data_IF_130887241766
#
_entry.id   IF_130887241766
#
_cell.length_a   1.000
_cell.length_b   1.000
_cell.length_c   1.000
_cell.angle_alpha   90.00
_cell.angle_beta   90.00
_cell.angle_gamma   90.00
#
_symmetry.space_group_name_H-M   'P 1'
#
loop_
_entity.id
_entity.type
_entity.pdbx_description
1 polymer ?
#
# COMPACT_ATOMS: atom_id res chain seq x y z
N UNK A 1 -60.01 -41.69 -0.58
CA UNK A 1 -59.86 -41.30 -1.37
C UNK A 1 -59.64 -39.78 -1.22
N UNK A 2 -58.33 -39.21 -2.12
CA UNK A 2 -57.81 -38.56 -2.48
C UNK A 2 -56.78 -38.28 -2.20
N UNK A 3 -56.00 -37.85 -3.81
CA UNK A 3 -54.37 -37.49 -4.27
C UNK A 3 -54.30 -36.05 -3.50
N UNK A 4 -53.12 -36.47 -2.54
CA UNK A 4 -52.23 -35.33 -3.05
C UNK A 4 -50.98 -35.33 -3.73
N UNK A 5 -50.91 -34.47 -4.84
CA UNK A 5 -49.91 -34.09 -5.86
C UNK A 5 -48.85 -33.68 -5.51
N UNK A 6 -47.73 -34.10 -5.77
CA UNK A 6 -46.41 -33.51 -5.34
C UNK A 6 -45.97 -33.30 -6.32
N UNK A 7 -45.81 -31.67 -6.67
CA UNK A 7 -45.26 -31.33 -8.14
C UNK A 7 -43.67 -31.29 -7.26
N UNK A 8 -42.81 -31.57 -8.26
CA UNK A 8 -41.56 -31.49 -8.37
C UNK A 8 -41.13 -30.52 -8.97
N UNK A 9 -40.62 -29.17 -8.65
CA UNK A 9 -39.69 -28.60 -9.44
C UNK A 9 -38.41 -28.82 -9.84
N UNK A 10 -38.46 -29.40 -11.14
CA UNK A 10 -37.24 -29.88 -11.42
C UNK A 10 -36.76 -28.43 -12.43
N UNK A 11 -35.35 -27.97 -11.43
CA UNK A 11 -34.55 -27.07 -12.23
C UNK A 11 -32.96 -27.10 -12.74
N UNK A 12 -33.53 -26.76 -14.02
CA UNK A 12 -32.68 -27.13 -15.33
C UNK A 12 -31.83 -26.63 -15.19
N UNK A 13 -30.65 -27.18 -14.85
CA UNK A 13 -28.85 -26.14 -15.14
C UNK A 13 -28.79 -26.37 -16.49
N UNK A 14 -29.09 -25.62 -16.97
CA UNK A 14 -28.37 -25.27 -18.86
C UNK A 14 -26.48 -24.83 -17.97
N UNK A 15 -26.11 -25.80 -18.39
CA UNK A 15 -24.61 -25.70 -18.40
C UNK A 15 -24.15 -24.83 -19.86
N UNK A 16 -24.22 -23.60 -19.95
CA UNK A 16 -23.15 -22.61 -20.86
C UNK A 16 -21.92 -22.92 -20.58
N UNK A 17 -21.25 -23.66 -21.18
CA UNK A 17 -20.06 -23.78 -21.84
C UNK A 17 -19.89 -22.78 -22.90
N UNK A 18 -19.53 -21.83 -22.14
CA UNK A 18 -18.70 -20.40 -22.84
C UNK A 18 -17.27 -21.04 -23.28
N UNK A 19 -16.68 -21.53 -24.68
CA UNK A 19 -15.59 -21.31 -24.89
C UNK A 19 -14.76 -19.92 -24.84
N UNK A 20 -14.01 -19.79 -24.01
CA UNK A 20 -13.42 -18.30 -23.86
C UNK A 20 -12.51 -19.02 -24.74
N UNK A 21 -12.33 -18.66 -25.59
CA UNK A 21 -11.45 -18.21 -26.75
C UNK A 21 -10.00 -17.48 -26.16
N UNK A 22 -9.27 -17.93 -25.76
CA UNK A 22 -7.78 -16.79 -25.37
C UNK A 22 -7.59 -16.59 -26.42
N UNK A 23 -8.02 -15.12 -27.05
CA UNK A 23 -7.38 -14.33 -27.60
C UNK A 23 -5.57 -14.00 -27.40
N UNK A 24 -4.85 -15.01 -27.44
CA UNK A 24 -3.52 -14.49 -27.54
C UNK A 24 -3.39 -13.62 -28.48
N UNK A 25 -3.01 -12.30 -27.75
CA UNK A 25 -3.42 -11.02 -28.06
C UNK A 25 -1.62 -11.17 -28.64
N UNK A 26 -0.94 -11.14 -29.70
CA UNK A 26 0.11 -10.64 -29.87
C UNK A 26 0.25 -9.48 -29.66
N UNK A 27 0.91 -9.38 -28.38
CA UNK A 27 1.54 -8.47 -27.66
C UNK A 27 2.66 -7.99 -28.25
N UNK A 28 2.42 -6.87 -29.19
CA UNK A 28 3.77 -6.27 -29.49
C UNK A 28 4.51 -5.28 -27.89
N UNK A 29 5.70 -5.14 -28.60
CA UNK A 29 6.41 -4.32 -27.26
C UNK A 29 5.25 -3.38 -26.38
N UNK A 30 5.52 -3.43 -25.00
CA UNK A 30 4.23 -2.33 -24.02
C UNK A 30 5.10 -1.16 -24.71
N UNK A 31 5.26 -0.42 -25.26
CA UNK A 31 5.90 1.26 -25.22
C UNK A 31 5.06 1.99 -24.26
N UNK A 32 5.59 2.67 -23.77
CA UNK A 32 5.87 3.26 -21.87
C UNK A 32 6.79 4.61 -22.35
N UNK A 33 5.68 5.61 -21.70
CA UNK A 33 6.16 6.92 -21.59
C UNK A 33 6.37 6.48 -19.74
N UNK A 34 6.92 7.84 -18.82
CA UNK A 34 6.94 7.54 -17.80
C UNK A 34 5.27 8.18 -16.89
N UNK A 35 4.42 8.68 -17.71
CA UNK A 35 3.24 9.30 -17.28
C UNK A 35 2.36 7.61 -17.13
N UNK A 36 2.92 7.42 -18.55
CA UNK A 36 1.59 6.03 -18.40
C UNK A 36 2.23 4.52 -17.33
N UNK A 37 3.66 4.64 -17.46
CA UNK A 37 3.92 3.58 -16.65
C UNK A 37 3.00 4.06 -14.70
N UNK A 38 3.39 5.28 -14.66
CA UNK A 38 2.89 5.39 -13.27
C UNK A 38 1.29 5.77 -13.03
N UNK A 39 0.53 5.82 -14.62
CA UNK A 39 -0.87 5.72 -14.20
C UNK A 39 -1.46 4.38 -13.86
N UNK A 40 -0.48 3.48 -15.12
CA UNK A 40 -0.85 2.22 -15.14
C UNK A 40 -0.26 1.22 -13.51
N UNK A 41 0.52 1.89 -12.65
CA UNK A 41 0.93 1.47 -11.48
C UNK A 41 -0.35 1.71 -10.32
N UNK A 42 -0.58 3.01 -10.40
CA UNK A 42 -1.40 3.41 -9.45
C UNK A 42 -2.78 3.52 -9.88
N UNK A 43 -2.86 2.54 -10.62
CA UNK A 43 -4.46 1.88 -10.62
C UNK A 43 -5.01 1.23 -9.83
N UNK A 44 -6.66 1.14 -9.23
CA UNK A 44 -6.69 0.41 -8.33
C UNK A 44 -6.33 -0.90 -8.77
N UNK A 45 -6.37 -1.42 -9.94
CA UNK A 45 -6.19 -2.85 -10.45
C UNK A 45 -4.64 -3.29 -10.61
N UNK A 46 -4.18 -1.87 -10.15
CA UNK A 46 -2.92 -1.90 -10.47
C UNK A 46 -1.45 -2.49 -9.60
N UNK A 47 -0.10 -1.65 -9.02
CA UNK A 47 0.11 -2.69 -8.08
C UNK A 47 -0.10 -3.33 -7.09
N UNK A 48 0.03 -4.87 -6.45
CA UNK A 48 -0.33 -4.99 -5.06
C UNK A 48 -0.40 -4.53 -3.81
N UNK A 49 0.46 -3.12 -3.84
CA UNK A 49 0.61 -2.49 -2.70
C UNK A 49 -1.05 -1.18 -2.91
N UNK A 50 -1.48 -1.20 -3.88
CA UNK A 50 -2.36 -0.34 -3.96
C UNK A 50 -3.77 -1.21 -3.81
N UNK A 51 -3.68 -2.38 -4.13
CA UNK A 51 -5.02 -3.30 -3.81
C UNK A 51 -4.51 -3.40 -2.26
N UNK A 52 -3.67 -3.90 -1.78
CA UNK A 52 -3.70 -3.60 -0.31
C UNK A 52 -4.20 -3.01 0.44
N UNK A 53 -3.84 -1.64 -0.36
CA UNK A 53 -4.38 -0.50 0.61
C UNK A 53 -5.75 -0.35 0.32
N UNK A 54 -6.41 -0.58 -0.70
CA UNK A 54 -7.71 -0.28 -0.79
C UNK A 54 -8.58 -1.58 -0.02
N UNK A 55 -7.91 -2.53 0.20
CA UNK A 55 -8.54 -3.49 1.23
C UNK A 55 -8.63 -3.22 2.70
N UNK A 56 -7.29 -2.59 2.95
CA UNK A 56 -7.30 -2.08 4.77
C UNK A 56 -8.12 -0.90 4.90
N UNK A 57 -8.70 0.00 3.75
CA UNK A 57 -9.78 1.27 3.15
C UNK A 57 -10.62 0.79 3.53
N UNK A 58 -11.54 -0.64 2.98
CA UNK A 58 -12.88 -1.38 3.36
C UNK A 58 -12.12 -2.19 4.55
N UNK A 59 -11.50 -2.66 5.20
CA UNK A 59 -11.68 -2.85 7.12
C UNK A 59 -11.68 -1.80 7.57
N UNK A 60 -11.30 -0.79 7.14
CA UNK A 60 -11.84 0.51 7.98
C UNK A 60 -12.84 0.56 8.24
N UNK A 61 -13.66 0.81 7.28
CA UNK A 61 -14.84 1.00 6.68
C UNK A 61 -15.90 0.00 7.61
N UNK A 62 -15.65 -0.96 7.56
CA UNK A 62 -16.43 -2.65 8.29
C UNK A 62 -16.62 -1.79 9.67
N UNK A 63 -14.99 -1.92 10.40
CA UNK A 63 -14.92 -1.58 11.66
C UNK A 63 -15.59 -0.05 12.02
N UNK A 64 -15.67 0.73 11.30
CA UNK A 64 -16.65 2.07 11.35
C UNK A 64 -18.15 1.48 11.12
N UNK A 65 -18.39 0.62 10.42
CA UNK A 65 -19.96 0.07 10.52
C UNK A 65 -20.12 -0.94 11.47
N UNK A 66 -19.42 -2.04 12.44
CA UNK A 66 -19.47 -1.96 13.34
C UNK A 66 -19.60 -1.20 14.67
N UNK A 67 -18.76 -0.38 15.09
CA UNK A 67 -18.70 0.85 15.76
C UNK A 67 -20.45 1.33 15.28
N UNK A 68 -20.82 1.57 14.62
CA UNK A 68 -22.29 2.21 14.46
C UNK A 68 -23.26 1.29 14.78
N UNK A 69 -23.43 0.44 14.36
CA UNK A 69 -23.56 -1.23 14.80
C UNK A 69 -23.85 -1.20 16.41
N UNK A 70 -23.39 -0.54 17.22
CA UNK A 70 -23.68 -0.66 18.55
C UNK A 70 -24.38 0.54 19.41
N UNK A 71 -24.90 1.38 17.77
CA UNK A 71 -26.06 1.99 18.18
C UNK A 71 -27.21 2.15 17.95
N UNK A 72 -27.35 0.67 16.88
CA UNK A 72 -28.49 0.61 16.59
C UNK A 72 -28.84 -0.87 17.29
N UNK A 73 -30.27 -0.97 16.73
CA UNK A 73 -31.07 -2.28 17.36
C UNK A 73 -30.27 -3.44 17.15
N UNK A 74 -29.61 -4.17 17.98
CA UNK A 74 -29.26 -5.49 18.02
C UNK A 74 -30.87 -6.48 18.56
N UNK A 75 -30.97 -7.34 17.27
CA UNK A 75 -31.98 -8.53 17.43
C UNK A 75 -31.47 -9.65 16.98
N UNK A 76 -32.04 -10.65 17.72
CA UNK A 76 -31.32 -12.08 17.68
C UNK A 76 -32.53 -13.22 18.31
N UNK A 77 -32.28 -14.08 18.01
CA UNK A 77 -33.28 -15.29 17.83
C UNK A 77 -32.52 -16.86 18.77
N UNK A 78 -32.85 -17.03 19.49
CA UNK A 78 -32.55 -18.34 20.25
C UNK A 78 -33.58 -19.55 20.59
N UNK A 79 -33.29 -20.26 20.64
CA UNK A 79 -33.77 -22.10 20.87
C UNK A 79 -33.28 -22.92 21.52
N UNK A 80 -33.62 -22.59 22.88
CA UNK A 80 -33.19 -23.20 23.73
C UNK A 80 -33.94 -24.23 24.41
N UNK A 81 -33.21 -26.09 24.44
CA UNK A 81 -33.66 -27.17 24.80
C UNK A 81 -33.27 -27.08 26.11
N UNK A 82 -33.93 -27.68 27.33
CA UNK A 82 -33.45 -27.73 28.48
C UNK A 82 -33.95 -28.97 29.49
N UNK A 83 -33.23 -30.06 29.96
CA UNK A 83 -33.85 -30.67 30.93
C UNK A 83 -32.90 -30.67 32.40
N UNK A 84 -33.76 -30.61 33.16
CA UNK A 84 -33.35 -29.94 34.47
C UNK A 84 -34.49 -30.70 35.21
N UNK A 85 -33.82 -30.88 36.55
CA UNK A 85 -34.58 -30.94 38.14
C UNK A 85 -34.53 -29.76 38.89
N UNK A 86 -35.21 -29.32 39.80
CA UNK A 86 -34.92 -27.82 40.28
C UNK A 86 -35.31 -28.85 42.40
N UNK A 87 -34.66 -28.13 42.68
CA UNK A 87 -35.03 -28.00 44.26
C UNK A 87 -35.43 -27.25 44.84
N UNK A 88 -36.97 -27.55 45.24
CA UNK A 88 -38.06 -26.36 45.38
C UNK A 88 -37.42 -25.42 46.59
N UNK A 89 -37.16 -26.59 47.94
CA UNK A 89 -36.73 -25.98 49.43
C UNK A 89 -35.08 -25.08 48.68
N UNK A 90 -34.64 -25.16 48.03
CA UNK A 90 -33.57 -24.23 47.96
C UNK A 90 -33.90 -23.06 47.00
N UNK A 91 -34.75 -22.86 46.86
CA UNK A 91 -35.96 -21.98 45.99
C UNK A 91 -36.51 -21.28 47.03
N UNK A 92 -36.59 -21.88 48.18
CA UNK A 92 -37.70 -20.86 49.22
C UNK A 92 -38.94 -21.36 48.86
N UNK A 93 -39.36 -22.26 48.21
CA UNK A 93 -40.51 -22.94 48.36
C UNK A 93 -41.17 -23.50 48.98
N UNK A 94 -41.81 -23.48 50.05
CA UNK A 94 -42.19 -24.33 51.39
C UNK A 94 -43.61 -23.93 51.31
N UNK A 95 -44.38 -24.86 51.06
CA UNK A 95 -45.84 -24.78 50.55
C UNK A 95 -46.37 -25.69 52.83
N UNK A 96 -46.34 -24.65 53.32
CA UNK A 96 -47.34 -25.38 54.46
C UNK A 96 -48.88 -25.47 54.14
N UNK A 97 -48.91 -26.47 53.82
CA UNK A 97 -50.58 -27.04 53.68
C UNK A 97 -51.48 -27.49 54.96
N UNK A 98 -52.42 -26.83 55.35
CA UNK A 98 -53.17 -26.77 56.43
C UNK A 98 -53.42 -28.33 56.64
N UNK A 99 -52.90 -29.18 57.41
CA UNK A 99 -53.62 -31.03 57.69
C UNK A 99 -55.31 -30.96 57.66
N UNK A 100 -55.78 -31.39 56.62
CA UNK A 100 -57.26 -31.65 56.58
C UNK A 100 -57.50 -33.15 56.46
N UNK A 101 -57.97 -33.25 57.98
CA UNK A 101 -58.29 -34.70 58.29
C UNK A 101 -58.88 -35.47 57.10
N UNK A 102 -58.09 -36.72 56.64
CA UNK A 102 -57.61 -37.68 55.77
C UNK A 102 -57.49 -37.42 54.28
N UNK A 103 -56.64 -36.18 54.51
CA UNK A 103 -55.18 -35.99 52.78
C UNK A 103 -54.40 -35.32 53.54
N UNK A 104 -53.23 -36.01 52.98
CA UNK A 104 -51.50 -35.42 53.45
C UNK A 104 -51.38 -35.04 51.94
N UNK A 105 -51.35 -33.74 52.16
CA UNK A 105 -50.44 -33.22 50.56
C UNK A 105 -49.21 -33.11 51.05
N UNK A 106 -48.51 -34.07 50.49
CA UNK A 106 -46.70 -33.47 50.49
C UNK A 106 -45.92 -32.76 49.21
N UNK A 107 -45.65 -31.92 48.67
CA UNK A 107 -44.58 -31.62 47.91
C UNK A 107 -43.42 -31.95 47.55
N UNK A 108 -42.85 -32.89 46.67
CA UNK A 108 -41.46 -33.38 46.63
C UNK A 108 -40.75 -31.93 46.80
N UNK A 109 -39.68 -31.95 47.20
CA UNK A 109 -38.54 -31.25 47.66
C UNK A 109 -37.56 -31.29 45.84
N UNK A 110 -37.81 -32.24 45.38
CA UNK A 110 -37.29 -31.85 44.48
C UNK A 110 -38.52 -32.38 42.90
N UNK A 111 -37.99 -31.43 41.99
CA UNK A 111 -39.30 -31.67 41.13
C UNK A 111 -38.17 -32.07 39.92
N UNK A 112 -38.89 -32.88 38.52
CA UNK A 112 -37.96 -33.31 37.23
C UNK A 112 -37.69 -34.41 37.56
N UNK A 113 -37.10 -34.95 36.32
CA UNK A 113 -36.23 -34.27 35.64
C UNK A 113 -37.50 -33.98 34.58
N UNK A 114 -37.50 -32.61 33.90
CA UNK A 114 -38.61 -31.70 32.91
C UNK A 114 -37.83 -31.13 32.13
N UNK A 115 -38.68 -31.36 31.00
CA UNK A 115 -37.68 -30.20 29.56
C UNK A 115 -38.57 -28.95 29.64
N UNK A 116 -37.23 -28.31 29.67
CA UNK A 116 -38.01 -27.24 29.02
C UNK A 116 -37.53 -26.19 27.83
N UNK A 117 -38.42 -26.46 26.81
CA UNK A 117 -38.18 -25.63 25.62
C UNK A 117 -38.50 -24.24 25.67
N UNK A 118 -37.87 -23.02 25.36
CA UNK A 118 -37.84 -22.13 25.27
C UNK A 118 -37.25 -21.38 23.92
N UNK A 119 -38.28 -20.76 22.68
CA UNK A 119 -37.93 -20.34 21.92
C UNK A 119 -38.79 -18.79 21.77
N UNK A 120 -37.36 -17.75 21.14
CA UNK A 120 -37.39 -16.34 21.57
C UNK A 120 -37.18 -15.64 20.84
N UNK A 121 -37.70 -14.50 20.55
CA UNK A 121 -36.48 -13.14 19.96
C UNK A 121 -36.53 -12.13 21.35
N UNK A 122 -35.08 -11.86 20.70
CA UNK A 122 -34.47 -10.69 21.67
C UNK A 122 -34.01 -9.43 21.30
N UNK A 123 -34.52 -8.23 21.30
CA UNK A 123 -34.02 -7.06 20.72
C UNK A 123 -33.81 -6.27 22.11
N UNK A 124 -32.44 -5.53 21.47
CA UNK A 124 -31.94 -4.50 22.63
C UNK A 124 -31.35 -3.38 21.77
N UNK A 125 -31.17 -1.80 22.50
CA UNK A 125 -30.74 -1.17 21.86
C UNK A 125 -30.28 0.15 22.97
N UNK A 126 -29.36 0.28 22.63
CA UNK A 126 -28.54 1.70 23.39
C UNK A 126 -29.44 2.92 22.86
N UNK A 127 -29.92 3.42 23.71
CA UNK A 127 -30.77 4.58 23.78
C UNK A 127 -29.87 6.08 23.75
N UNK A 128 -28.86 5.84 25.13
CA UNK A 128 -27.89 6.99 25.19
C UNK A 128 -26.78 5.96 25.79
N UNK A 129 -25.90 6.29 25.38
CA UNK A 129 -24.29 5.89 25.47
C UNK A 129 -23.15 7.05 25.04
N UNK A 130 -23.05 7.66 25.33
CA UNK A 130 -21.68 8.43 25.26
C UNK A 130 -20.65 7.63 24.65
N UNK A 131 -20.06 7.26 25.09
CA UNK A 131 -19.68 6.75 24.90
C UNK A 131 -18.90 6.15 23.89
N UNK A 132 -20.01 5.08 22.95
CA UNK A 132 -20.37 4.62 21.99
C UNK A 132 -20.74 5.58 20.87
N UNK A 133 -20.94 6.41 21.30
CA UNK A 133 -21.17 7.69 20.06
C UNK A 133 -19.51 8.24 20.15
N UNK A 134 -18.89 8.35 20.82
CA UNK A 134 -17.26 9.07 21.03
C UNK A 134 -16.16 7.78 19.95
N UNK A 135 -16.84 6.11 20.24
CA UNK A 135 -16.18 4.87 19.65
C UNK A 135 -16.65 5.19 18.06
N UNK A 136 -17.73 5.39 17.69
CA UNK A 136 -18.24 5.40 16.70
C UNK A 136 -17.77 6.34 15.84
N UNK A 137 -17.11 8.34 16.22
CA UNK A 137 -16.43 9.08 15.60
C UNK A 137 -15.03 8.67 15.55
N UNK A 138 -14.38 8.24 16.64
CA UNK A 138 -13.38 7.42 16.42
C UNK A 138 -12.71 6.37 15.23
N UNK A 139 -13.76 5.74 15.33
CA UNK A 139 -13.68 4.81 13.94
C UNK A 139 -14.01 5.44 12.91
N UNK A 140 -15.05 6.16 12.58
CA UNK A 140 -15.73 7.26 11.27
C UNK A 140 -14.08 8.28 10.94
N UNK A 141 -13.33 8.73 11.62
CA UNK A 141 -12.32 9.50 11.92
C UNK A 141 -10.92 8.73 11.44
N UNK A 142 -10.77 6.62 12.11
CA UNK A 142 -10.33 6.03 11.40
C UNK A 142 -10.05 5.80 9.98
N UNK A 143 -11.18 5.50 9.32
CA UNK A 143 -11.55 5.87 7.98
C UNK A 143 -11.04 6.80 7.55
N UNK A 144 -11.16 7.82 7.44
CA UNK A 144 -10.49 9.36 7.10
C UNK A 144 -8.71 9.06 7.08
N UNK A 145 -8.43 8.55 8.11
CA UNK A 145 -7.03 8.19 8.30
C UNK A 145 -6.53 7.24 7.15
N UNK A 146 -7.46 5.97 6.96
CA UNK A 146 -7.33 4.99 6.15
C UNK A 146 -7.09 5.19 4.64
N UNK A 147 -8.23 6.50 4.51
CA UNK A 147 -8.24 7.18 2.93
C UNK A 147 -6.88 7.79 2.59
N UNK A 148 -6.60 8.73 3.69
CA UNK A 148 -5.06 9.30 3.72
C UNK A 148 -3.94 8.44 3.58
N UNK A 149 -3.57 6.89 4.35
CA UNK A 149 -3.02 6.30 3.67
C UNK A 149 -3.02 5.04 2.56
N UNK A 150 -4.54 5.53 1.90
CA UNK A 150 -4.07 4.59 0.74
C UNK A 150 -3.28 5.88 -0.78
N UNK A 151 -3.88 7.25 -0.15
CA UNK A 151 -3.22 8.12 -1.02
C UNK A 151 -1.88 8.50 -0.66
N UNK A 152 -0.83 8.13 0.64
CA UNK A 152 0.66 7.90 0.51
C UNK A 152 1.21 6.91 0.11
N UNK A 153 0.74 5.65 0.18
CA UNK A 153 0.52 4.10 -0.97
C UNK A 153 0.60 4.82 -2.30
N UNK A 154 -0.45 5.69 -3.14
CA UNK A 154 -0.27 5.86 -4.21
C UNK A 154 0.70 6.48 -4.45
N UNK A 155 1.41 7.43 -4.04
CA UNK A 155 2.15 8.38 -3.88
C UNK A 155 4.13 8.02 -3.72
N UNK A 156 3.99 6.73 -3.05
CA UNK A 156 5.20 6.07 -2.48
C UNK A 156 5.14 4.91 -4.13
N UNK A 157 4.18 4.32 -4.42
CA UNK A 157 4.19 3.80 -5.97
C UNK A 157 4.37 4.57 -7.23
N UNK A 158 4.26 5.50 -7.46
CA UNK A 158 3.94 6.53 -8.26
C UNK A 158 6.16 6.94 -8.19
N UNK A 159 6.29 7.30 -6.89
CA UNK A 159 7.62 7.57 -6.98
C UNK A 159 8.94 6.29 -7.25
N UNK A 160 8.45 4.97 -6.85
CA UNK A 160 9.27 3.78 -6.78
C UNK A 160 9.08 3.83 -8.47
N UNK A 161 8.23 3.33 -8.97
CA UNK A 161 7.65 3.15 -10.65
C UNK A 161 9.03 4.42 -11.14
N UNK A 162 8.46 5.91 -10.90
CA UNK A 162 9.58 6.68 -11.57
C UNK A 162 10.80 6.72 -11.69
N UNK A 163 11.51 6.03 -9.76
CA UNK A 163 12.71 5.71 -10.37
C UNK A 163 13.23 4.80 -11.15
N UNK A 164 12.69 3.48 -10.72
CA UNK A 164 12.55 2.03 -11.83
C UNK A 164 12.59 2.46 -13.36
N UNK A 165 11.52 3.24 -13.71
CA UNK A 165 11.44 4.12 -15.15
C UNK A 165 12.91 4.80 -15.34
N UNK A 166 13.10 5.53 -14.60
CA UNK A 166 14.72 6.36 -14.78
C UNK A 166 15.58 5.47 -14.89
N UNK A 167 16.03 4.55 -14.03
CA UNK A 167 17.03 3.69 -14.57
C UNK A 167 16.71 2.65 -15.54
N UNK A 168 15.60 2.41 -16.17
CA UNK A 168 15.38 1.62 -17.30
C UNK A 168 15.77 2.83 -18.51
N UNK A 169 15.32 3.82 -18.78
CA UNK A 169 16.07 4.37 -19.47
C UNK A 169 17.17 4.83 -19.51
N UNK A 170 18.04 5.06 -17.82
CA UNK A 170 19.43 4.86 -18.05
C UNK A 170 20.22 3.39 -18.78
N UNK A 171 19.33 2.33 -18.00
CA UNK A 171 20.16 1.21 -18.57
C UNK A 171 19.95 1.42 -20.12
N UNK A 172 18.76 1.87 -20.77
CA UNK A 172 18.77 1.80 -22.20
C UNK A 172 20.21 2.74 -22.65
N UNK A 173 20.39 4.00 -22.43
CA UNK A 173 21.48 5.17 -22.95
C UNK A 173 22.99 4.25 -22.65
N UNK A 174 22.87 3.55 -21.55
CA UNK A 174 25.06 2.66 -21.64
C UNK A 174 24.66 1.62 -22.49
N UNK A 175 23.55 0.90 -22.93
CA UNK A 175 23.53 -0.23 -23.79
C UNK A 175 23.79 0.58 -25.62
N UNK A 176 23.43 2.11 -25.70
CA UNK A 176 23.51 2.56 -26.79
C UNK A 176 25.11 3.22 -26.75
N UNK A 177 25.52 3.37 -25.74
CA UNK A 177 26.77 3.76 -25.76
C UNK A 177 27.99 2.55 -26.02
N UNK A 178 27.13 1.42 -25.11
CA UNK A 178 28.39 0.50 -25.03
C UNK A 178 28.44 -0.05 -26.42
N UNK A 179 27.33 0.28 -27.79
CA UNK A 179 27.53 -0.53 -28.70
C UNK A 179 28.06 0.53 -30.17
N UNK A 180 27.62 1.86 -29.18
CA UNK A 180 29.12 2.88 -29.90
C UNK A 180 30.52 2.56 -29.80
N UNK A 181 30.31 2.67 -28.93
CA UNK A 181 32.15 1.91 -28.15
C UNK A 181 32.71 0.43 -28.95
N UNK A 182 32.09 -0.15 -29.12
CA UNK A 182 32.53 -1.32 -29.68
C UNK A 182 32.74 -0.80 -31.17
N UNK A 183 31.46 -0.45 -31.87
CA UNK A 183 31.73 0.40 -33.43
C UNK A 183 32.99 0.68 -33.63
N UNK A 184 33.55 2.00 -32.37
CA UNK A 184 34.78 2.36 -32.81
C UNK A 184 35.78 1.78 -32.57
N UNK A 185 35.87 0.78 -31.28
CA UNK A 185 37.18 0.14 -31.60
C UNK A 185 37.39 -0.93 -32.29
N UNK A 186 36.32 -1.56 -32.79
CA UNK A 186 36.34 -2.55 -34.38
C UNK A 186 36.69 -1.46 -35.58
N UNK A 187 36.56 -0.56 -35.75
CA UNK A 187 37.30 0.95 -36.61
C UNK A 187 38.57 0.46 -36.74
N UNK A 188 38.88 1.48 -35.44
CA UNK A 188 40.54 1.13 -34.73
C UNK A 188 41.06 0.07 -35.30
N UNK A 189 40.75 -1.17 -34.74
CA UNK A 189 41.24 -2.11 -35.19
C UNK A 189 41.75 -2.38 -36.94
N UNK A 190 40.75 -2.17 -37.47
CA UNK A 190 40.53 -2.07 -38.49
C UNK A 190 41.87 -1.36 -39.55
N UNK A 191 42.07 0.05 -39.02
CA UNK A 191 42.65 0.54 -39.49
C UNK A 191 43.91 0.63 -39.41
N UNK A 192 44.27 -0.09 -37.79
CA UNK A 192 45.59 -0.64 -37.15
C UNK A 192 46.39 -2.12 -38.55
N UNK A 193 45.14 -2.55 -38.07
CA UNK A 193 45.56 -3.82 -39.30
C UNK A 193 45.55 -3.22 -41.06
N UNK A 194 45.13 -2.33 -41.36
CA UNK A 194 45.57 -1.48 -42.70
C UNK A 194 46.87 -0.86 -42.74
N UNK A 195 47.20 -0.17 -41.80
CA UNK A 195 48.76 0.57 -41.13
C UNK A 195 50.33 -0.70 -41.28
N UNK A 196 49.77 -1.66 -40.62
CA UNK A 196 50.55 -3.29 -40.59
C UNK A 196 50.40 -3.29 -41.84
N UNK A 197 49.87 -3.57 -42.97
CA UNK A 197 50.13 -3.72 -44.00
C UNK A 197 50.58 -3.12 -44.97
N UNK A 198 50.16 -1.84 -44.87
CA UNK A 198 51.04 -0.67 -45.62
C UNK A 198 52.71 -0.44 -45.18
N UNK A 199 52.85 -1.34 -44.18
CA UNK A 199 54.25 -1.28 -43.37
C UNK A 199 54.36 0.20 -42.61
N UNK A 200 53.48 0.84 -42.43
CA UNK A 200 53.24 1.67 -41.62
C UNK A 200 53.20 1.84 -39.89
N UNK A 201 52.52 0.28 -39.78
CA UNK A 201 52.45 0.14 -38.22
C UNK A 201 52.78 -0.80 -37.55
N UNK A 202 52.53 -1.00 -36.29
CA UNK A 202 53.12 -2.13 -35.15
C UNK A 202 52.10 -3.63 -34.99
N UNK A 203 52.91 -4.46 -34.72
CA UNK A 203 52.16 -5.82 -34.50
C UNK A 203 51.93 -5.44 -33.03
N UNK A 204 52.22 -4.18 -32.47
CA UNK A 204 51.40 -4.26 -30.79
C UNK A 204 50.46 -3.38 -30.91
N UNK A 205 49.89 -2.13 -31.91
CA UNK A 205 48.67 -1.79 -32.22
C UNK A 205 47.80 -2.41 -32.16
N UNK A 206 48.11 -3.60 -33.15
CA UNK A 206 46.85 -4.31 -33.25
C UNK A 206 46.45 -5.02 -31.99
N UNK A 207 47.49 -5.45 -31.03
CA UNK A 207 47.20 -6.44 -30.34
C UNK A 207 45.99 -5.42 -29.07
N UNK A 208 46.93 -4.38 -29.15
CA UNK A 208 46.26 -3.70 -27.86
C UNK A 208 44.86 -3.25 -28.31
N UNK A 209 44.44 -2.68 -29.40
CA UNK A 209 43.52 -2.87 -30.13
C UNK A 209 42.54 -3.98 -29.76
N UNK A 210 42.82 -4.92 -30.15
CA UNK A 210 41.98 -5.97 -29.99
C UNK A 210 41.46 -6.56 -28.75
N UNK A 211 42.25 -6.16 -27.50
CA UNK A 211 42.50 -5.74 -26.01
C UNK A 211 40.94 -5.05 -26.14
N UNK A 212 41.14 -4.16 -26.60
CA UNK A 212 40.21 -2.75 -26.46
C UNK A 212 38.88 -3.33 -27.02
N UNK A 213 39.13 -3.86 -28.20
CA UNK A 213 37.42 -4.61 -28.24
C UNK A 213 37.22 -5.84 -27.85
N UNK A 214 37.73 -6.36 -26.90
CA UNK A 214 37.05 -7.12 -26.11
C UNK A 214 36.44 -6.61 -25.28
N UNK A 215 37.63 -5.39 -24.45
CA UNK A 215 36.53 -5.42 -23.03
C UNK A 215 35.37 -4.56 -23.43
N UNK A 216 35.42 -3.61 -24.72
CA UNK A 216 34.13 -3.03 -25.16
C UNK A 216 33.00 -3.97 -25.22
N UNK A 217 33.47 -4.97 -25.74
CA UNK A 217 32.47 -6.21 -25.99
C UNK A 217 31.89 -6.44 -24.97
N UNK A 218 32.95 -6.86 -23.69
CA UNK A 218 32.25 -7.16 -22.12
C UNK A 218 31.40 -6.43 -21.64
N UNK A 219 31.84 -5.01 -21.82
CA UNK A 219 31.00 -4.12 -21.43
C UNK A 219 29.82 -3.86 -21.65
N UNK A 220 29.83 -4.64 -22.90
CA UNK A 220 28.06 -4.03 -23.82
C UNK A 220 27.58 -5.51 -23.08
N UNK A 221 28.07 -6.52 -22.71
CA UNK A 221 27.06 -7.73 -22.52
C UNK A 221 26.60 -7.03 -20.99
N UNK A 222 27.53 -6.54 -20.30
CA UNK A 222 27.07 -6.52 -19.02
C UNK A 222 26.04 -5.21 -19.24
N UNK A 223 26.35 -4.00 -20.09
CA UNK A 223 24.90 -3.30 -20.10
C UNK A 223 23.65 -3.58 -20.84
N UNK A 224 23.80 -4.75 -21.51
CA UNK A 224 22.55 -5.78 -21.93
C UNK A 224 21.72 -6.38 -20.83
N UNK A 225 23.04 -7.02 -19.92
CA UNK A 225 22.38 -7.88 -18.82
C UNK A 225 21.36 -6.80 -17.73
N UNK A 226 22.33 -5.85 -17.37
CA UNK A 226 21.51 -4.34 -17.10
C UNK A 226 20.45 -3.91 -17.40
N UNK A 227 20.45 -4.09 -18.65
CA UNK A 227 19.22 -3.12 -19.15
C UNK A 227 17.74 -4.71 -19.13
N UNK A 228 18.57 -5.89 -19.48
CA UNK A 228 17.08 -6.39 -19.07
C UNK A 228 16.54 -6.84 -17.31
N UNK A 229 17.72 -6.30 -16.58
CA UNK A 229 17.15 -6.49 -14.93
C UNK A 229 16.26 -4.85 -14.86
N UNK A 230 16.85 -3.88 -15.22
CA UNK A 230 15.92 -2.70 -14.99
C UNK A 230 14.22 -2.95 -15.54
N UNK A 231 14.29 -3.40 -16.52
CA UNK A 231 13.34 -3.42 -17.48
C UNK A 231 12.28 -4.80 -17.00
N UNK A 232 12.84 -5.73 -16.37
CA UNK A 232 12.14 -6.44 -15.00
C UNK A 232 11.43 -5.47 -13.75
N UNK A 233 12.76 -5.25 -13.18
CA UNK A 233 12.79 -4.39 -11.98
C UNK A 233 11.30 -3.34 -12.27
N UNK A 234 11.62 -2.90 -13.36
CA UNK A 234 10.08 -1.86 -13.74
C UNK A 234 8.68 -2.48 -13.86
N UNK A 235 8.72 -3.61 -14.84
CA UNK A 235 7.74 -4.60 -14.77
C UNK A 235 6.77 -4.87 -13.53
N UNK A 236 7.85 -5.73 -13.14
CA UNK A 236 7.39 -6.10 -11.44
C UNK A 236 6.90 -5.10 -10.25
N UNK A 237 7.62 -3.51 -10.71
CA UNK A 237 7.16 -2.25 -10.04
C UNK A 237 5.57 -2.26 -10.48
N UNK A 238 4.98 -2.33 -11.77
CA UNK A 238 4.10 -1.73 -12.52
C UNK A 238 3.41 -3.13 -11.91
N UNK A 239 3.23 -4.58 -11.38
CA UNK A 239 2.57 -5.44 -11.12
C UNK A 239 2.09 -6.23 -12.66
N UNK A 240 2.99 -5.99 -13.76
CA UNK A 240 2.70 -6.33 -15.14
C UNK A 240 3.41 -7.31 -14.97
N UNK A 241 2.98 -8.91 -16.32
CA UNK A 241 3.83 -9.78 -16.65
C UNK A 241 5.57 -9.62 -17.06
N UNK A 242 6.18 -10.31 -16.72
CA UNK A 242 7.39 -10.03 -16.54
C UNK A 242 7.99 -10.93 -18.06
N UNK A 243 7.28 -11.12 -18.78
CA UNK A 243 6.97 -12.30 -19.70
C UNK A 243 6.95 -10.90 -21.59
N UNK A 244 6.71 -9.38 -21.09
CA UNK A 244 6.56 -8.63 -21.85
C UNK A 244 7.68 -7.99 -21.94
N UNK A 245 7.75 -7.65 -23.48
CA UNK A 245 9.04 -6.87 -23.74
C UNK A 245 8.46 -5.29 -23.87
N UNK A 246 9.08 -4.60 -23.09
CA UNK A 246 9.36 -3.08 -23.14
C UNK A 246 9.98 -1.75 -23.83
N UNK A 247 9.26 -1.47 -24.12
CA UNK A 247 9.86 0.13 -25.03
C UNK A 247 9.31 0.99 -23.93
N UNK A 248 10.90 2.03 -23.89
CA UNK A 248 10.48 2.77 -23.03
C UNK A 248 10.47 3.90 -24.32
N UNK A 249 9.81 5.17 -24.36
CA UNK A 249 9.60 6.21 -25.19
C UNK A 249 10.67 7.69 -25.20
N UNK A 250 10.80 7.71 -23.53
CA UNK A 250 11.81 9.11 -22.84
C UNK A 250 12.97 8.89 -22.45
N UNK A 251 13.87 10.23 -22.94
CA UNK A 251 15.23 9.97 -23.08
C UNK A 251 15.70 10.84 -21.81
N UNK A 252 16.62 10.56 -20.72
CA UNK A 252 17.17 11.43 -20.16
C UNK A 252 17.33 12.57 -20.82
N UNK A 253 16.80 13.52 -19.98
CA UNK A 253 17.16 15.30 -20.04
C UNK A 253 17.62 15.99 -19.14
N UNK A 254 17.77 17.49 -19.49
CA UNK A 254 18.06 18.20 -17.97
C UNK A 254 16.65 18.97 -18.52
N UNK A 255 15.74 18.91 -17.61
CA UNK A 255 14.54 19.93 -17.38
C UNK A 255 14.75 20.59 -16.42
N UNK A 256 15.08 22.06 -16.36
CA UNK A 256 14.88 23.18 -15.12
C UNK A 256 13.63 23.05 -14.33
N UNK A 257 14.69 23.16 -12.70
CA UNK A 257 13.10 23.00 -12.23
C UNK A 257 12.89 24.81 -11.35
N UNK A 258 11.82 25.02 -11.64
CA UNK A 258 12.07 26.69 -10.42
C UNK A 258 12.21 26.59 -9.07
N UNK A 259 13.11 27.15 -8.75
CA UNK A 259 13.88 27.22 -7.46
C UNK A 259 12.39 27.77 -5.89
N UNK A 260 12.53 26.59 -5.70
CA UNK A 260 11.27 26.80 -4.18
C UNK A 260 12.32 26.95 -3.00
N UNK A 261 12.03 28.03 -2.44
CA UNK A 261 12.78 28.20 -0.91
C UNK A 261 12.07 27.04 -0.26
N UNK A 262 13.08 26.77 0.78
CA UNK A 262 13.10 26.22 1.93
C UNK A 262 11.40 26.09 2.92
N UNK A 263 11.28 27.12 3.02
CA UNK A 263 9.66 28.08 3.80
C UNK A 263 8.89 27.25 2.80
N UNK A 264 8.47 27.92 1.39
CA UNK A 264 7.43 27.82 0.81
C UNK A 264 7.42 26.17 0.37
N UNK A 265 8.71 25.16 0.27
CA UNK A 265 8.73 23.52 0.46
C UNK A 265 8.01 23.60 1.59
N UNK A 266 8.44 23.86 2.31
CA UNK A 266 7.71 23.32 3.78
C UNK A 266 6.13 23.79 4.07
N UNK A 267 5.49 24.75 3.56
CA UNK A 267 4.24 25.13 3.66
C UNK A 267 3.47 24.32 2.87
N UNK A 268 3.93 23.82 1.54
CA UNK A 268 3.41 23.06 1.05
C UNK A 268 3.18 21.45 0.93
N UNK A 269 4.62 21.05 1.51
CA UNK A 269 4.40 19.99 2.00
C UNK A 269 3.50 19.59 3.16
N UNK A 270 3.58 20.43 3.78
CA UNK A 270 2.31 20.28 4.88
C UNK A 270 0.90 20.73 4.80
N UNK A 271 0.46 21.09 3.64
CA UNK A 271 -0.45 21.02 3.20
C UNK A 271 -0.88 19.99 2.08
N UNK A 272 0.21 19.37 1.80
CA UNK A 272 -0.22 18.16 0.35
C UNK A 272 0.02 17.04 0.75
N UNK A 273 1.03 16.96 1.71
CA UNK A 273 1.88 15.17 2.21
C UNK A 273 0.41 14.59 2.78
N UNK A 274 0.01 13.31 2.03
CA UNK A 274 -1.34 12.10 2.77
C UNK A 274 -0.86 11.69 4.16
N UNK A 275 0.86 10.91 4.38
CA UNK A 275 0.94 10.81 5.11
C UNK A 275 1.00 11.65 6.67
N UNK A 276 1.31 12.67 6.57
CA UNK A 276 0.93 14.01 7.61
C UNK A 276 -0.55 14.22 8.04
N UNK A 277 -1.71 13.93 7.27
CA UNK A 277 -2.58 14.23 7.06
C UNK A 277 -3.32 12.47 7.60
N UNK A 278 -3.00 11.74 7.68
CA UNK A 278 -3.39 10.30 7.66
C UNK A 278 -1.93 10.04 9.46
N UNK A 279 -1.32 10.59 10.00
CA UNK A 279 -1.41 11.12 11.33
C UNK A 279 -1.83 11.53 12.07
N UNK A 280 -2.16 13.37 11.60
CA UNK A 280 -2.92 13.74 11.92
C UNK A 280 -4.52 13.38 12.65
N UNK A 281 -5.26 12.33 11.42
CA UNK A 281 -6.31 11.84 11.60
C UNK A 281 -6.46 10.85 12.45
N UNK A 282 -5.10 10.21 13.12
CA UNK A 282 -4.98 8.75 13.87
C UNK A 282 -4.93 9.91 15.17
N UNK A 283 -3.85 10.23 15.31
CA UNK A 283 -4.05 11.88 16.25
C UNK A 283 -5.23 11.60 16.73
N UNK A 284 -6.38 12.82 16.25
CA UNK A 284 -7.91 12.82 16.47
C UNK A 284 -8.71 11.76 16.81
N UNK A 285 -8.46 10.55 16.12
CA UNK A 285 -9.46 9.19 16.45
C UNK A 285 -8.23 8.90 17.77
N UNK A 286 -7.34 9.29 18.31
CA UNK A 286 -7.28 8.30 19.59
C UNK A 286 -7.92 9.49 20.79
N UNK A 287 -7.75 10.74 20.18
CA UNK A 287 -8.11 11.85 21.43
C UNK A 287 -9.65 11.23 21.58
N UNK A 288 -10.46 11.19 20.58
CA UNK A 288 -12.04 10.45 20.05
C UNK A 288 -12.22 9.46 20.98
N UNK A 289 -10.94 8.54 21.22
CA UNK A 289 -11.13 7.32 21.83
C UNK A 289 -10.67 7.55 22.99
N UNK A 290 -9.86 8.43 24.13
CA UNK A 290 -9.59 8.88 25.21
C UNK A 290 -10.80 9.53 25.69
N UNK A 291 -11.42 10.30 24.73
CA UNK A 291 -12.74 11.28 25.41
C UNK A 291 -13.99 9.94 25.43
N UNK A 292 -14.35 8.69 24.43
CA UNK A 292 -14.69 7.69 24.89
C UNK A 292 -14.60 6.86 26.00
N UNK A 293 -13.20 7.13 26.78
CA UNK A 293 -13.31 6.31 28.07
C UNK A 293 -13.57 7.29 29.26
N UNK A 294 -13.38 8.31 29.32
CA UNK A 294 -13.78 9.08 30.05
C UNK A 294 -15.12 9.21 30.64
N UNK A 295 -16.02 9.36 29.05
CA UNK A 295 -17.67 9.17 29.36
C UNK A 295 -18.00 7.93 29.79
N UNK A 296 -17.52 6.91 30.13
CA UNK A 296 -17.82 5.20 30.11
C UNK A 296 -18.29 5.73 32.17
N UNK A 297 -17.77 6.54 32.71
CA UNK A 297 -18.09 6.69 34.01
C UNK A 297 -19.85 7.50 33.69
N UNK A 298 -19.90 7.78 32.79
CA UNK A 298 -21.65 8.52 32.67
C UNK A 298 -22.84 7.23 32.33
N UNK A 299 -23.81 7.44 33.29
CA UNK A 299 -25.12 6.93 33.12
C UNK A 299 -25.59 6.55 31.63
N UNK A 300 -25.44 5.14 31.45
CA UNK A 300 -26.40 4.58 30.04
C UNK A 300 -27.65 4.43 29.86
N UNK A 301 -28.67 4.55 29.29
CA UNK A 301 -29.49 4.08 28.87
C UNK A 301 -30.18 3.23 27.76
N UNK A 302 -30.53 2.06 27.91
CA UNK A 302 -31.03 1.21 26.93
C UNK A 302 -32.07 1.06 27.18
N UNK A 303 -32.69 0.03 26.09
CA UNK A 303 -34.59 -0.26 25.94
C UNK A 303 -33.72 -2.16 25.70
N UNK A 304 -34.61 -3.12 26.17
CA UNK A 304 -34.58 -4.28 25.96
C UNK A 304 -36.01 -4.84 25.73
N UNK A 305 -36.30 -5.61 25.17
CA UNK A 305 -37.15 -6.13 25.18
C UNK A 305 -37.45 -7.67 24.40
N UNK A 306 -38.01 -8.87 24.45
CA UNK A 306 -38.24 -9.80 24.36
C UNK A 306 -40.19 -10.60 24.19
N UNK A 307 -39.95 -11.18 23.15
CA UNK A 307 -40.96 -12.06 23.10
C UNK A 307 -40.73 -13.31 22.59
N UNK A 308 -41.11 -14.35 23.01
CA UNK A 308 -41.10 -15.85 22.82
C UNK A 308 -42.16 -16.97 23.00
N UNK A 309 -42.19 -18.25 23.09
CA UNK A 309 -42.99 -19.31 23.63
C UNK A 309 -42.53 -19.99 24.88
N UNK A 310 -42.70 -20.05 25.60
CA UNK A 310 -41.84 -21.53 27.05
C UNK A 310 -43.01 -22.40 27.25
N UNK A 311 -42.32 -23.95 26.85
CA UNK A 311 -43.60 -25.11 27.22
C UNK A 311 -42.54 -26.27 27.44
N UNK A 312 -42.84 -27.46 27.66
CA UNK A 312 -42.28 -28.78 27.93
C UNK A 312 -41.90 -29.31 26.44
N UNK A 313 -42.44 -28.42 25.19
CA UNK A 313 -42.00 -28.90 23.75
C UNK A 313 -42.59 -27.50 22.82
N UNK A 314 -41.99 -26.99 21.70
CA UNK A 314 -42.50 -26.05 20.99
C UNK A 314 -43.85 -26.45 20.62
N UNK A 315 -44.44 -27.38 20.63
CA UNK A 315 -45.77 -27.42 20.17
C UNK A 315 -46.84 -27.71 21.28
N UNK A 316 -46.23 -28.80 22.32
CA UNK A 316 -47.46 -28.77 23.55
C UNK A 316 -47.04 -27.85 24.58
N UNK A 317 -48.14 -27.39 25.50
CA UNK A 317 -48.06 -27.16 26.67
C UNK A 317 -47.41 -25.66 26.79
N UNK A 318 -46.94 -24.88 25.57
CA UNK A 318 -46.15 -23.75 25.28
C UNK A 318 -47.45 -22.30 25.47
N UNK A 319 -46.89 -21.77 25.89
CA UNK A 319 -47.54 -20.33 26.60
C UNK A 319 -46.93 -19.00 25.70
N UNK A 320 -47.21 -18.23 24.87
CA UNK A 320 -46.61 -16.56 24.90
C UNK A 320 -46.19 -16.04 25.72
N UNK A 321 -44.98 -15.78 26.52
CA UNK A 321 -44.01 -14.88 27.05
C UNK A 321 -43.84 -13.42 26.42
N UNK A 322 -43.76 -12.10 27.22
CA UNK A 322 -43.00 -11.25 26.23
C UNK A 322 -42.85 -10.38 27.93
N UNK A 323 -41.61 -10.13 27.40
CA UNK A 323 -40.67 -9.26 28.60
C UNK A 323 -40.41 -7.44 27.61
N UNK A 324 -40.79 -6.56 28.40
CA UNK A 324 -39.85 -5.38 27.20
C UNK A 324 -39.63 -3.96 29.19
N UNK A 325 -38.30 -3.45 28.67
CA UNK A 325 -38.12 -2.30 29.85
C UNK A 325 -36.88 -1.59 28.93
N UNK A 326 -36.68 -0.81 30.14
CA UNK A 326 -35.91 0.16 30.27
C UNK A 326 -34.80 0.23 31.22
N UNK A 327 -33.21 -0.05 30.89
CA UNK A 327 -32.32 -0.04 31.81
C UNK A 327 -31.36 1.10 31.75
N UNK A 328 -31.72 1.91 32.90
CA UNK A 328 -30.13 3.10 33.31
C UNK A 328 -29.52 2.15 33.98
N UNK A 329 -28.05 2.27 33.37
CA UNK A 329 -27.00 1.76 34.22
C UNK A 329 -25.97 2.75 34.79
N UNK A 330 -25.99 2.74 35.99
CA UNK A 330 -24.81 3.82 36.75
C UNK A 330 -23.63 3.09 37.10
N UNK A 331 -22.66 3.55 36.71
CA UNK A 331 -21.15 2.64 37.06
C UNK A 331 -20.61 3.10 38.15
N UNK A 332 -20.92 2.37 39.10
CA UNK A 332 -20.51 2.97 40.77
C UNK A 332 -18.80 2.61 40.82
N UNK A 333 -18.53 1.34 40.93
CA UNK A 333 -17.26 0.82 41.35
C UNK A 333 -16.81 -0.58 40.15
N UNK A 334 -15.59 -0.54 39.90
CA UNK A 334 -15.11 -1.76 39.37
C UNK A 334 -13.69 -2.27 39.32
N UNK A 335 -13.28 -1.86 40.71
CA UNK A 335 -11.88 -2.49 40.71
C UNK A 335 -10.82 -1.66 40.40
N UNK A 336 -11.50 -0.07 39.79
CA UNK A 336 -10.34 0.56 38.67
C UNK A 336 -9.88 0.29 37.79
N UNK A 337 -10.75 -0.59 36.81
CA UNK A 337 -10.85 -1.03 35.33
C UNK A 337 -10.88 0.13 34.62
N UNK A 338 -11.83 1.18 34.82
CA UNK A 338 -12.21 2.11 33.78
C UNK A 338 -10.82 3.08 33.93
N UNK A 339 -10.19 3.44 35.33
CA UNK A 339 -9.17 4.27 35.91
C UNK A 339 -7.99 3.87 34.42
N UNK A 340 -7.48 2.29 34.73
CA UNK A 340 -6.54 2.13 34.25
C UNK A 340 -7.13 1.85 32.52
N UNK A 341 -8.10 1.84 31.74
CA UNK A 341 -8.49 2.32 30.41
C UNK A 341 -8.46 3.78 29.92
N UNK A 342 -8.88 4.41 30.80
CA UNK A 342 -8.44 5.93 30.39
C UNK A 342 -7.26 6.24 30.51
N UNK A 343 -6.76 5.78 31.73
CA UNK A 343 -4.91 5.70 31.58
C UNK A 343 -4.15 5.53 30.26
N UNK A 344 -4.35 4.31 29.95
CA UNK A 344 -4.07 3.81 28.76
C UNK A 344 -4.46 4.83 27.67
N UNK A 345 -5.56 5.07 27.30
CA UNK A 345 -6.14 6.33 25.72
C UNK A 345 -5.53 7.53 26.14
N UNK A 346 -5.19 7.90 27.33
CA UNK A 346 -4.54 9.19 27.21
C UNK A 346 -3.16 8.72 27.33
N UNK A 347 -2.25 7.90 27.48
CA UNK A 347 -1.13 7.58 27.01
C UNK A 347 -1.39 7.07 25.84
N UNK A 348 -1.83 6.73 25.04
CA UNK A 348 -1.95 6.53 23.45
C UNK A 348 -2.36 7.84 22.65
N UNK A 349 -3.05 8.06 23.11
CA UNK A 349 -3.01 9.92 22.58
C UNK A 349 -2.04 10.31 22.76
N UNK A 350 -1.53 10.45 23.74
CA UNK A 350 0.15 11.58 24.06
C UNK A 350 1.01 10.71 22.98
N UNK A 351 1.01 9.53 22.79
CA UNK A 351 1.97 8.81 21.51
C UNK A 351 1.65 9.31 20.33
N UNK A 352 0.63 9.41 19.98
CA UNK A 352 0.21 9.72 18.37
C UNK A 352 0.33 11.05 18.42
N UNK A 353 0.25 12.39 19.37
CA UNK A 353 0.64 13.47 19.79
C UNK A 353 2.01 13.83 19.17
N UNK A 354 3.06 13.13 19.67
CA UNK A 354 4.50 12.83 19.66
C UNK A 354 4.58 12.09 18.62
N UNK A 355 4.38 11.07 17.63
CA UNK A 355 4.20 10.67 16.46
C UNK A 355 4.10 11.96 15.23
N UNK A 356 3.08 12.57 15.50
CA UNK A 356 2.49 13.48 14.48
C UNK A 356 3.92 14.84 14.59
N UNK A 357 4.46 15.28 15.67
CA UNK A 357 5.49 15.87 15.64
C UNK A 357 6.87 15.50 15.26
N UNK A 358 6.61 14.36 15.92
CA UNK A 358 8.01 13.07 15.00
C UNK A 358 8.23 13.19 13.11
N UNK A 359 7.43 12.96 12.62
CA UNK A 359 6.73 12.60 11.11
C UNK A 359 6.84 14.80 10.65
N UNK A 360 6.69 15.70 11.34
CA UNK A 360 6.94 16.89 10.77
C UNK A 360 8.32 16.99 10.78
N UNK A 361 9.22 17.00 11.74
CA UNK A 361 10.34 17.12 11.91
C UNK A 361 11.16 16.36 11.00
N UNK A 362 10.79 15.02 10.47
CA UNK A 362 11.34 14.11 9.37
C UNK A 362 10.91 14.60 8.02
N UNK A 363 9.59 15.39 7.84
CA UNK A 363 9.61 15.98 6.70
C UNK A 363 10.43 17.28 6.34
N UNK A 364 10.82 17.74 7.26
CA UNK A 364 11.70 19.15 7.13
C UNK A 364 12.84 18.28 6.45
N UNK A 365 13.24 17.40 7.41
CA UNK A 365 14.90 16.59 6.94
C UNK A 365 14.75 16.19 5.37
N UNK A 366 13.21 15.93 5.20
CA UNK A 366 13.27 15.19 3.77
C UNK A 366 13.20 16.25 2.83
N UNK A 367 12.50 17.64 2.90
CA UNK A 367 12.67 18.51 2.29
C UNK A 367 14.26 19.23 1.79
N UNK A 368 15.14 19.32 3.18
CA UNK A 368 16.24 19.72 2.86
C UNK A 368 17.13 18.84 2.07
N UNK A 369 17.12 17.70 2.65
CA UNK A 369 17.81 17.03 1.68
C UNK A 369 17.71 16.67 0.63
N UNK A 370 16.72 16.74 -0.22
CA UNK A 370 15.99 16.42 -1.59
C UNK A 370 16.48 18.15 -2.07
N UNK A 371 16.24 19.12 -1.60
CA UNK A 371 16.66 20.36 -1.85
C UNK A 371 18.55 20.68 -2.29
N UNK A 372 18.75 19.82 -1.05
CA UNK A 372 20.55 19.65 -1.57
C UNK A 372 20.82 18.83 -2.14
N UNK A 373 20.09 17.62 -2.43
CA UNK A 373 20.40 17.09 -3.61
C UNK A 373 20.44 17.23 -4.86
N UNK A 374 19.15 17.82 -5.31
CA UNK A 374 18.80 18.59 -6.19
C UNK A 374 19.50 19.43 -6.97
N UNK A 375 20.15 20.94 -5.81
CA UNK A 375 21.41 21.50 -6.03
C UNK A 375 22.57 20.93 -6.84
N UNK A 376 23.28 20.11 -6.07
CA UNK A 376 24.02 19.10 -6.54
C UNK A 376 24.13 18.63 -7.53
N UNK A 377 22.81 17.72 -7.63
CA UNK A 377 23.12 17.44 -9.20
C UNK A 377 23.02 18.07 -10.34
N UNK A 378 22.06 18.91 -9.94
CA UNK A 378 22.19 20.72 -11.30
C UNK A 378 23.27 20.79 -11.46
N UNK A 379 24.76 21.08 -10.27
CA UNK A 379 25.70 20.98 -10.57
C UNK A 379 26.41 20.53 -11.53
N UNK A 380 26.44 19.34 -11.26
CA UNK A 380 26.44 18.11 -11.58
C UNK A 380 26.70 18.10 -12.97
N UNK A 381 25.55 17.90 -13.65
CA UNK A 381 25.37 18.21 -14.86
C UNK A 381 25.92 19.08 -15.40
N UNK A 382 25.74 20.33 -15.18
CA UNK A 382 26.85 21.57 -15.77
C UNK A 382 28.14 20.96 -16.06
N UNK A 383 28.90 20.41 -15.25
CA UNK A 383 30.50 20.34 -15.18
C UNK A 383 29.99 18.81 -15.98
N UNK A 384 29.47 17.65 -16.15
CA UNK A 384 29.50 16.47 -16.66
C UNK A 384 29.25 16.94 -18.21
N UNK A 385 28.25 17.68 -18.84
CA UNK A 385 28.17 18.16 -19.91
C UNK A 385 29.49 19.10 -20.55
N UNK A 386 29.97 20.16 -19.45
CA UNK A 386 31.70 20.76 -20.01
C UNK A 386 32.58 19.77 -20.38
N UNK A 387 32.46 18.81 -19.45
CA UNK A 387 33.58 17.56 -19.32
C UNK A 387 33.38 16.76 -21.03
N UNK A 388 31.97 16.19 -21.02
CA UNK A 388 31.58 15.80 -22.17
C UNK A 388 32.18 16.62 -23.75
N UNK A 389 31.67 17.57 -23.95
CA UNK A 389 32.17 18.69 -24.87
C UNK A 389 33.68 18.64 -24.79
N UNK A 390 34.37 18.90 -24.33
CA UNK A 390 35.62 18.69 -23.82
C UNK A 390 36.60 17.15 -24.71
N UNK A 391 35.52 16.54 -23.98
CA UNK A 391 36.59 15.17 -23.99
C UNK A 391 36.05 14.98 -26.16
N UNK A 392 34.96 15.24 -26.54
CA UNK A 392 34.53 14.81 -27.94
C UNK A 392 35.70 15.76 -28.75
N UNK A 393 35.79 17.18 -28.48
CA UNK A 393 36.78 17.84 -28.98
C UNK A 393 38.31 17.02 -28.99
N UNK A 394 38.73 16.55 -27.83
CA UNK A 394 40.22 16.08 -27.78
C UNK A 394 40.12 15.17 -28.41
N UNK A 395 39.11 13.85 -28.63
CA UNK A 395 38.96 12.70 -29.34
C UNK A 395 39.09 12.94 -31.44
N UNK A 396 38.36 14.02 -31.45
CA UNK A 396 38.45 14.95 -32.67
C UNK A 396 39.95 14.92 -32.94
N UNK A 397 40.53 15.63 -32.18
CA UNK A 397 41.90 16.00 -32.53
C UNK A 397 42.72 14.92 -32.43
N UNK A 398 42.88 13.69 -31.83
CA UNK A 398 43.80 12.95 -31.58
C UNK A 398 43.43 11.87 -32.99
N UNK A 399 42.17 11.78 -33.28
CA UNK A 399 41.68 11.32 -34.69
C UNK A 399 42.49 11.81 -35.84
N UNK A 400 42.43 13.20 -36.02
CA UNK A 400 42.71 13.77 -37.42
C UNK A 400 44.48 13.78 -36.97
N UNK A 401 45.25 14.04 -35.82
CA UNK A 401 46.52 13.93 -36.25
C UNK A 401 47.14 12.31 -36.17
N UNK A 402 46.28 11.21 -35.49
CA UNK A 402 46.69 9.85 -35.87
C UNK A 402 46.27 9.80 -37.69
N UNK A 403 45.39 10.16 -38.34
CA UNK A 403 45.22 10.12 -39.81
C UNK A 403 46.16 10.76 -40.22
N UNK A 404 46.41 11.82 -40.16
CA UNK A 404 47.94 12.77 -40.73
C UNK A 404 49.37 11.65 -40.42
N UNK A 405 49.34 10.81 -39.95
CA UNK A 405 50.46 9.72 -39.32
C UNK A 405 51.59 10.71 -38.31
N UNK A 406 51.11 11.60 -37.44
CA UNK A 406 51.81 12.59 -36.80
C UNK A 406 51.66 12.28 -35.38
N UNK A 407 50.69 11.03 -35.10
CA UNK A 407 50.50 10.36 -33.66
C UNK A 407 50.30 9.39 -33.79
N UNK A 408 50.95 8.73 -32.75
CA UNK A 408 50.20 6.63 -32.24
C UNK A 408 49.01 6.63 -32.30
N UNK A 409 48.58 5.20 -32.69
CA UNK A 409 46.95 4.72 -31.93
C UNK A 409 47.02 4.97 -30.57
N UNK A 410 47.92 4.71 -29.38
CA UNK A 410 47.51 5.08 -27.89
C UNK A 410 46.83 6.39 -27.68
N UNK A 411 47.16 7.40 -28.37
CA UNK A 411 46.47 8.67 -28.37
C UNK A 411 45.10 8.72 -28.58
N UNK A 412 44.58 8.23 -29.42
CA UNK A 412 43.59 7.77 -29.95
C UNK A 412 42.78 7.23 -28.53
N UNK A 413 43.69 5.71 -28.16
CA UNK A 413 42.74 5.18 -27.48
C UNK A 413 42.79 5.55 -26.25
N UNK A 414 43.55 6.62 -25.60
CA UNK A 414 43.22 7.36 -24.51
C UNK A 414 42.48 8.40 -24.84
N UNK A 415 42.27 9.21 -25.43
CA UNK A 415 41.23 10.25 -25.86
C UNK A 415 39.70 8.92 -26.05
N UNK A 416 39.25 8.20 -26.40
CA UNK A 416 38.75 7.10 -26.80
C UNK A 416 37.83 6.83 -24.73
N UNK A 417 38.74 6.48 -23.86
CA UNK A 417 38.78 6.54 -22.75
C UNK A 417 38.05 7.41 -21.97
N UNK A 418 38.54 8.58 -22.56
CA UNK A 418 38.42 9.61 -21.24
C UNK A 418 36.99 10.44 -22.46
N UNK A 419 36.46 10.17 -23.01
CA UNK A 419 35.58 10.66 -24.19
C UNK A 419 34.49 9.11 -23.45
N UNK A 420 34.46 7.86 -23.13
CA UNK A 420 33.76 6.72 -22.35
C UNK A 420 33.43 7.11 -20.80
N UNK A 421 34.76 7.63 -20.36
CA UNK A 421 34.32 8.27 -18.85
C UNK A 421 33.19 9.29 -18.54
N UNK A 422 33.32 10.60 -19.73
CA UNK A 422 33.17 11.85 -19.61
C UNK A 422 31.22 11.26 -20.25
N UNK A 423 31.02 10.30 -21.10
CA UNK A 423 29.61 10.13 -21.37
C UNK A 423 29.22 9.34 -19.84
N UNK A 424 29.51 8.69 -19.55
CA UNK A 424 29.00 7.50 -18.55
C UNK A 424 28.56 8.94 -17.54
N UNK A 425 30.04 10.03 -16.80
CA UNK A 425 29.44 10.56 -16.31
C UNK A 425 28.04 12.01 -16.60
N UNK A 426 27.96 11.66 -17.71
CA UNK A 426 26.60 12.58 -18.16
C UNK A 426 25.30 12.37 -17.97
N UNK A 427 25.62 10.77 -18.70
CA UNK A 427 24.54 9.73 -18.10
C UNK A 427 23.86 9.79 -16.48
N UNK A 428 25.00 9.41 -15.77
CA UNK A 428 24.83 9.78 -14.26
C UNK A 428 24.54 10.86 -13.80
N UNK A 429 24.93 11.63 -14.16
CA UNK A 429 24.49 13.04 -13.57
C UNK A 429 22.95 13.94 -14.47
N UNK A 430 22.74 13.42 -15.20
CA UNK A 430 21.46 13.12 -15.96
C UNK A 430 20.48 12.43 -15.01
N UNK A 431 20.62 10.99 -15.01
CA UNK A 431 20.07 10.25 -14.03
C UNK A 431 19.73 10.28 -12.36
N UNK A 432 20.69 11.21 -11.80
CA UNK A 432 20.75 11.88 -10.30
C UNK A 432 19.99 12.79 -10.66
N UNK A 433 20.04 13.74 -11.30
CA UNK A 433 19.27 15.09 -11.54
C UNK A 433 17.63 14.72 -11.61
N UNK A 434 17.56 13.64 -12.21
CA UNK A 434 15.94 13.37 -12.93
C UNK A 434 15.30 12.45 -11.49
N UNK A 435 16.65 11.55 -10.73
CA UNK A 435 16.19 11.17 -9.09
C UNK A 435 15.98 12.19 -8.60
N UNK A 436 16.58 13.26 -8.21
CA UNK A 436 16.67 14.31 -7.32
C UNK A 436 15.61 15.12 -6.84
N UNK A 437 15.28 15.46 -8.81
CA UNK A 437 13.43 15.58 -8.78
C UNK A 437 12.09 14.78 -8.54
N UNK A 438 12.52 13.88 -8.58
CA UNK A 438 10.95 12.49 -7.76
C UNK A 438 11.52 12.41 -6.80
N UNK A 439 12.58 12.61 -6.02
CA UNK A 439 12.91 12.61 -4.47
C UNK A 439 11.92 13.99 -3.97
N UNK A 440 12.51 15.25 -5.01
CA UNK A 440 12.08 16.18 -4.38
C UNK A 440 10.48 16.48 -4.45
N UNK A 441 9.57 15.70 -5.59
CA UNK A 441 8.68 15.59 -5.54
C UNK A 441 8.15 14.78 -4.61
N UNK A 442 8.73 13.76 -3.76
CA UNK A 442 7.96 13.11 -3.33
C UNK A 442 7.96 13.41 -1.79
N UNK A 443 9.05 14.43 -1.65
CA UNK A 443 9.28 15.21 -0.28
C UNK A 443 7.98 15.99 0.12
N UNK A 444 7.52 16.47 -1.34
CA UNK A 444 6.33 17.89 -1.40
C UNK A 444 5.16 16.85 -1.26
N UNK A 445 4.97 15.60 -1.46
CA UNK A 445 3.80 14.86 -1.15
C UNK A 445 3.35 15.13 -3.00
N UNK A 446 3.59 15.16 -4.14
CA UNK A 446 3.12 15.74 -4.92
C UNK A 446 3.60 15.04 -6.34
N UNK A 447 4.48 13.62 -6.20
CA UNK A 447 4.91 12.88 -7.17
C UNK A 447 3.30 12.18 -8.56
N UNK A 448 2.68 12.10 -7.77
CA UNK A 448 0.91 11.70 -9.01
C UNK A 448 1.11 13.04 -9.86
N UNK A 449 0.81 13.95 -9.41
CA UNK A 449 0.70 15.11 -10.02
C UNK A 449 1.42 15.94 -11.04
N UNK A 450 2.88 15.56 -10.50
CA UNK A 450 3.95 16.47 -11.58
C UNK A 450 4.37 15.15 -12.83
N UNK A 451 3.99 14.04 -12.84
CA UNK A 451 4.20 12.98 -13.87
C UNK A 451 2.61 13.33 -14.43
N UNK A 452 2.09 13.66 -14.17
CA UNK A 452 0.53 14.06 -15.16
C UNK A 452 0.85 14.86 -16.07
#
# INVERSE_FOLDING_TARGET
>A
MRHMRYSYVLILFALFSGAAAGQQQESGPLVLSLRRAVELATSPEGSAQIQLSGEALKQARSRSDQARAALLPDISSSLQYRNQTMNLRANGLTFNIPTIQGFTFSFPALVGPFSVTDARISGSQSIFDFSSIRRFQAARTGVSAAESDQATTEERVAAQVARAYLLGIRADADVETARANVTLSQAVLTQAENQKRAGAGTGIEITRSKVQLANDRQRLLVAENARRSAHLQLLRAMDVSLDIEVELTDKLGYVPVDTITLEQARAQAFASRPDLKAQQQREASAGLSASATKLERLPSLGFFGDYGSIGSSLFDNSLPTRTYGVTLRIPIFDGGRRDARRAEAASQYRAETVRTRDLKEQIELDIRLALDALHSAEEQVKVARDGLELSENELAQARRRYDAGVAYALEVTDAQTRLERARDNQTQALYNYNVARIDLEQALGKVRSSVK
#
